data_IF_731023247104
#
_entry.id   IF_731023247104
#
_cell.length_a   1.000
_cell.length_b   1.000
_cell.length_c   1.000
_cell.angle_alpha   90.00
_cell.angle_beta   90.00
_cell.angle_gamma   90.00
#
_symmetry.space_group_name_H-M   'P 1'
#
loop_
_entity.id
_entity.type
_entity.pdbx_description
1 polymer ?
#
# COMPACT_ATOMS: atom_id res chain seq x y z
N UNK A 1 16.56 11.45 -5.76
CA UNK A 1 15.37 10.42 -5.95
C UNK A 1 15.05 9.38 -5.39
N UNK A 2 14.03 8.83 -4.69
CA UNK A 2 14.20 7.31 -3.94
C UNK A 2 13.26 6.17 -4.93
N UNK A 3 14.00 5.02 -4.50
CA UNK A 3 13.51 4.21 -5.19
C UNK A 3 12.41 2.72 -4.28
N UNK A 4 11.83 2.24 -4.97
CA UNK A 4 10.89 1.08 -4.25
C UNK A 4 10.91 -0.30 -4.82
N UNK A 5 10.77 -1.19 -4.76
CA UNK A 5 10.65 -2.62 -5.71
C UNK A 5 9.35 -3.06 -5.00
N UNK A 6 8.93 -3.94 -6.14
CA UNK A 6 7.98 -4.91 -5.43
C UNK A 6 8.35 -5.88 -5.83
N UNK A 7 7.89 -6.81 -4.25
CA UNK A 7 8.44 -8.36 -4.54
C UNK A 7 7.03 -9.24 -5.12
N UNK A 8 7.43 -9.72 -6.32
CA UNK A 8 6.69 -11.13 -6.29
C UNK A 8 5.52 -11.60 -5.06
N UNK A 9 4.63 -11.79 -5.21
CA UNK A 9 3.53 -12.30 -4.62
C UNK A 9 2.75 -13.28 -5.37
N UNK A 10 2.48 -13.59 -6.15
CA UNK A 10 1.40 -14.32 -6.93
C UNK A 10 0.42 -13.27 -8.20
N UNK A 11 0.07 -12.35 -7.52
CA UNK A 11 -0.83 -11.39 -7.84
C UNK A 11 -1.16 -11.25 -9.56
N UNK A 12 0.21 -10.95 -9.81
CA UNK A 12 0.22 -10.62 -11.44
C UNK A 12 0.87 -12.44 -12.11
N UNK A 13 0.92 -13.26 -11.72
CA UNK A 13 1.26 -14.25 -11.99
C UNK A 13 2.80 -14.76 -12.16
N UNK A 14 3.07 -14.00 -11.54
CA UNK A 14 4.75 -13.78 -10.92
C UNK A 14 5.45 -14.72 -9.63
N UNK A 15 5.04 -16.05 -9.66
CA UNK A 15 5.19 -17.09 -8.91
C UNK A 15 4.75 -18.38 -9.86
N UNK A 16 3.73 -18.19 -10.85
CA UNK A 16 3.52 -19.55 -11.18
C UNK A 16 4.76 -20.35 -11.90
N UNK A 17 5.55 -20.49 -12.16
CA UNK A 17 6.53 -21.33 -12.87
C UNK A 17 6.85 -21.66 -11.14
N UNK A 18 6.97 -21.35 -10.12
CA UNK A 18 7.83 -21.53 -8.97
C UNK A 18 7.07 -22.63 -8.24
N UNK A 19 7.70 -23.40 -7.68
CA UNK A 19 6.80 -24.59 -6.73
C UNK A 19 6.44 -24.21 -5.58
N UNK A 20 5.02 -24.18 -5.17
CA UNK A 20 4.57 -23.50 -4.25
C UNK A 20 5.18 -23.87 -2.54
N UNK A 21 6.38 -24.67 -2.46
CA UNK A 21 7.09 -24.15 -1.43
C UNK A 21 8.10 -23.91 -1.11
N UNK A 22 8.33 -23.64 -2.71
CA UNK A 22 9.98 -22.31 -2.61
C UNK A 22 9.51 -21.17 -2.97
N UNK A 23 7.94 -20.85 -3.38
CA UNK A 23 7.68 -19.60 -3.36
C UNK A 23 8.02 -18.48 -2.12
N UNK A 24 8.06 -18.77 -1.06
CA UNK A 24 8.12 -18.60 -0.02
C UNK A 24 9.83 -18.01 0.51
N UNK A 25 10.57 -19.13 0.10
CA UNK A 25 12.20 -19.04 -0.22
C UNK A 25 12.47 -17.85 -1.04
N UNK A 26 12.16 -18.13 -2.04
CA UNK A 26 11.80 -16.81 -3.49
C UNK A 26 12.05 -15.57 -2.99
N UNK A 27 10.93 -15.51 -2.35
CA UNK A 27 10.05 -13.82 -2.36
C UNK A 27 11.25 -13.41 -1.15
N UNK A 28 11.35 -14.35 0.29
CA UNK A 28 12.53 -13.96 1.03
C UNK A 28 14.08 -13.48 0.95
N UNK A 29 14.23 -14.34 -0.09
CA UNK A 29 15.88 -14.38 -0.76
C UNK A 29 15.60 -12.87 -1.81
N UNK A 30 14.48 -12.27 -2.82
CA UNK A 30 14.77 -11.10 -3.56
C UNK A 30 14.50 -9.97 -2.14
N UNK A 31 13.79 -10.03 -0.67
CA UNK A 31 14.01 -9.13 0.02
C UNK A 31 15.12 -8.90 0.30
N UNK A 32 15.71 -9.78 0.70
CA UNK A 32 16.97 -9.71 1.20
C UNK A 32 18.34 -9.18 0.28
N UNK A 33 17.84 -9.31 -0.90
CA UNK A 33 18.69 -9.18 -1.68
C UNK A 33 18.62 -7.50 -2.40
N UNK A 34 17.00 -7.10 -2.33
CA UNK A 34 16.61 -5.61 -2.17
C UNK A 34 17.40 -4.78 -1.13
N UNK A 35 17.17 -5.57 0.19
CA UNK A 35 17.62 -4.69 1.47
C UNK A 35 19.37 -4.40 1.40
N UNK A 36 19.61 -5.84 1.12
CA UNK A 36 21.57 -5.28 0.54
C UNK A 36 21.76 -4.50 -0.64
N UNK A 37 21.05 -4.07 -1.13
CA UNK A 37 21.25 -3.24 -2.49
C UNK A 37 20.73 -2.01 -1.91
N UNK A 38 20.94 -0.80 -3.29
CA UNK A 38 20.48 0.27 -3.04
C UNK A 38 18.88 0.47 -3.05
N UNK A 39 18.22 -0.39 -2.73
CA UNK A 39 16.58 -0.03 -2.73
C UNK A 39 16.51 0.70 -1.39
N UNK A 40 15.35 1.67 -1.53
CA UNK A 40 15.24 2.30 -0.28
C UNK A 40 13.67 1.48 0.72
N UNK A 41 13.03 1.15 -0.41
CA UNK A 41 11.25 0.34 0.06
C UNK A 41 11.02 -0.86 -0.72
N UNK A 42 10.64 -2.16 0.00
CA UNK A 42 10.06 -3.14 -0.59
C UNK A 42 8.31 -3.13 -0.24
N UNK A 43 7.66 -3.55 -1.60
CA UNK A 43 5.92 -3.04 -1.71
C UNK A 43 5.69 -4.81 -1.80
N UNK A 44 4.53 -4.78 -1.46
CA UNK A 44 3.35 -5.69 -1.62
C UNK A 44 2.02 -5.19 -1.97
N UNK A 45 1.06 -6.08 -2.58
CA UNK A 45 -0.21 -5.76 -3.08
C UNK A 45 -1.30 -6.52 -2.10
N UNK A 46 -2.15 -5.43 -1.83
CA UNK A 46 -3.31 -6.14 -0.38
C UNK A 46 -4.54 -6.74 -1.61
N UNK A 47 -3.82 -7.86 -2.42
CA UNK A 47 -4.53 -8.63 -3.04
C UNK A 47 -4.83 -10.01 -2.57
N UNK A 48 -6.16 -10.99 -3.03
CA UNK A 48 -5.89 -12.31 -2.17
C UNK A 48 -6.48 -13.05 -4.28
N UNK A 49 -6.58 -12.52 -5.06
CA UNK A 49 -6.71 -13.22 -6.45
C UNK A 49 -5.83 -12.63 -7.55
N UNK A 50 -5.50 -13.27 -8.34
CA UNK A 50 -4.72 -12.95 -9.54
C UNK A 50 -5.09 -12.38 -10.45
N UNK A 51 -4.45 -11.16 -11.34
CA UNK A 51 -5.10 -9.93 -12.20
C UNK A 51 -4.62 -10.35 -13.21
N UNK A 52 -5.27 -10.56 -14.42
CA UNK A 52 -6.76 -9.57 -15.06
C UNK A 52 -8.23 -10.60 -14.41
N UNK A 53 -7.90 -11.68 -14.29
CA UNK A 53 -8.90 -12.33 -14.01
C UNK A 53 -8.40 -13.39 -13.25
N UNK A 54 -9.29 -13.44 -12.06
CA UNK A 54 -8.85 -14.88 -11.05
C UNK A 54 -9.03 -16.04 -11.57
N UNK A 55 -7.60 -16.97 -10.92
CA UNK A 55 -7.37 -17.83 -10.90
C UNK A 55 -7.09 -18.86 -9.66
N UNK A 56 -6.43 -20.44 -10.00
CA UNK A 56 -6.59 -21.23 -8.78
C UNK A 56 -4.88 -20.73 -8.54
N UNK A 57 -4.07 -19.82 -9.40
CA UNK A 57 -2.51 -19.68 -9.01
C UNK A 57 -2.66 -18.88 -7.60
N UNK A 58 -1.44 -18.97 -6.93
CA UNK A 58 -1.14 -18.36 -5.61
C UNK A 58 -0.74 -16.99 -5.59
N UNK A 59 -1.93 -16.27 -4.35
CA UNK A 59 -0.90 -14.74 -4.22
C UNK A 59 -1.68 -15.16 -2.86
N UNK A 60 -0.28 -14.57 -1.70
CA UNK A 60 0.50 -14.76 -0.57
C UNK A 60 -0.67 -13.59 0.26
N UNK A 61 -0.93 -13.20 1.23
CA UNK A 61 -1.53 -12.24 2.01
C UNK A 61 -0.34 -11.33 2.50
N UNK A 62 -0.88 -10.16 2.11
CA UNK A 62 0.15 -8.67 2.17
C UNK A 62 0.81 -8.50 3.63
N UNK A 63 0.00 -8.52 4.68
CA UNK A 63 0.17 -8.21 5.75
C UNK A 63 1.00 -9.42 6.65
N UNK A 64 0.78 -10.55 6.78
CA UNK A 64 1.61 -11.93 7.01
C UNK A 64 2.97 -11.49 5.94
N UNK A 65 3.11 -11.30 4.53
CA UNK A 65 4.51 -10.97 4.31
C UNK A 65 5.09 -10.18 4.74
N UNK A 66 4.12 -8.92 4.97
CA UNK A 66 5.05 -7.59 5.47
C UNK A 66 5.70 -7.92 6.64
N UNK A 67 5.09 -8.59 7.71
CA UNK A 67 5.69 -9.06 9.05
C UNK A 67 6.94 -10.38 8.55
N UNK A 68 6.80 -11.21 7.90
CA UNK A 68 8.06 -11.92 7.30
C UNK A 68 9.09 -11.42 6.75
N UNK A 69 8.82 -10.55 6.07
CA UNK A 69 9.83 -9.60 5.50
C UNK A 69 10.73 -8.71 6.46
N UNK A 70 9.72 -8.35 7.54
CA UNK A 70 9.98 -7.42 8.57
C UNK A 70 11.49 -8.10 9.42
N UNK A 71 10.71 -9.27 9.34
CA UNK A 71 11.83 -9.80 10.75
C UNK A 71 13.08 -10.89 9.61
N UNK A 72 12.86 -10.69 8.19
CA UNK A 72 14.05 -11.43 7.51
C UNK A 72 15.14 -10.10 6.74
N UNK A 73 14.94 -9.06 7.22
CA UNK A 73 15.74 -7.76 6.42
C UNK A 73 15.84 -6.91 7.57
N UNK A 74 16.93 -5.85 7.45
CA UNK A 74 17.69 -5.20 8.27
C UNK A 74 16.92 -3.31 8.24
N UNK A 75 17.30 -2.91 6.89
CA UNK A 75 17.51 -1.81 6.36
C UNK A 75 16.06 -1.36 5.81
N UNK A 76 15.43 -2.44 4.77
CA UNK A 76 14.57 -1.92 3.72
C UNK A 76 13.16 -1.21 4.38
N UNK A 77 12.68 0.00 3.92
CA UNK A 77 11.19 -0.17 4.43
C UNK A 77 10.72 -1.04 3.68
N UNK A 78 8.98 -1.12 4.46
CA UNK A 78 8.01 -2.08 4.28
C UNK A 78 7.04 -1.41 3.84
N UNK A 79 6.06 -1.42 2.69
CA UNK A 79 4.97 -1.07 2.32
C UNK A 79 3.83 -2.20 1.49
N UNK A 80 2.87 -1.63 1.87
CA UNK A 80 1.56 -2.21 0.67
C UNK A 80 1.45 -1.19 -0.40
N UNK A 81 1.43 -1.19 -1.88
CA UNK A 81 0.81 -0.59 -2.41
C UNK A 81 -0.71 -0.99 -3.36
N UNK A 82 -2.03 -0.80 -2.67
CA UNK A 82 -1.88 -0.46 -1.45
C UNK A 82 -2.92 -0.91 -0.72
N UNK A 83 -3.13 -1.25 0.61
CA UNK A 83 -4.13 -1.84 1.08
C UNK A 83 -5.34 -1.43 1.49
N UNK A 84 -6.28 -2.34 1.06
CA UNK A 84 -7.60 -1.75 1.12
C UNK A 84 -8.27 -1.93 2.23
N UNK A 85 -8.84 -0.27 2.21
CA UNK A 85 -9.53 -0.33 3.68
C UNK A 85 -10.24 -1.09 3.96
N UNK A 86 -11.42 -1.69 2.84
CA UNK A 86 -12.94 -2.00 3.57
C UNK A 86 -12.49 -3.71 4.11
N UNK A 87 -11.32 -4.23 3.96
CA UNK A 87 -11.33 -5.49 4.02
C UNK A 87 -10.71 -6.11 5.31
N UNK A 88 -10.77 -4.62 6.06
CA UNK A 88 -10.18 -4.96 7.51
C UNK A 88 -10.85 -3.74 8.44
N UNK A 89 -11.01 -4.11 9.85
CA UNK A 89 -11.94 -3.00 10.66
C UNK A 89 -10.19 -2.20 10.74
N UNK A 90 -10.45 -0.90 10.79
CA UNK A 90 -9.68 0.11 11.10
C UNK A 90 -8.54 0.03 12.23
N UNK A 91 -8.87 0.07 13.36
CA UNK A 91 -8.64 -0.32 14.66
C UNK A 91 -7.93 -1.90 15.05
N UNK A 92 -8.36 -3.03 14.17
CA UNK A 92 -7.35 -4.01 14.34
C UNK A 92 -6.31 -3.88 13.60
N UNK A 93 -6.64 -3.07 12.16
CA UNK A 93 -5.47 -2.94 11.02
C UNK A 93 -4.36 -1.80 12.00
N UNK A 94 -4.87 -0.93 12.40
CA UNK A 94 -4.08 -0.50 13.25
C UNK A 94 -2.78 -1.20 14.28
N UNK A 95 -3.53 -1.80 14.74
CA UNK A 95 -2.72 -2.88 15.61
C UNK A 95 -1.92 -3.89 15.31
N UNK A 96 -2.24 -4.35 13.92
CA UNK A 96 -1.49 -5.19 12.84
C UNK A 96 -0.54 -4.48 12.67
N UNK A 97 -0.30 -3.27 11.63
CA UNK A 97 0.28 -2.08 11.28
C UNK A 97 1.31 -1.91 12.34
N UNK A 98 1.03 -1.49 13.75
CA UNK A 98 1.87 -1.06 15.02
C UNK A 98 2.74 -2.43 15.29
N UNK A 99 2.42 -3.52 15.27
CA UNK A 99 3.10 -4.76 15.39
C UNK A 99 4.36 -5.24 14.45
N UNK A 100 3.67 -5.27 12.94
CA UNK A 100 4.82 -4.69 12.19
C UNK A 100 5.56 -3.71 12.08
N UNK A 101 5.34 -3.05 12.60
CA UNK A 101 6.54 -1.86 12.58
C UNK A 101 7.29 -2.16 14.21
N UNK A 102 6.86 -2.76 15.02
CA UNK A 102 8.02 -3.21 16.20
C UNK A 102 8.82 -4.82 15.47
N UNK A 103 8.27 -5.29 14.61
CA UNK A 103 8.91 -6.52 14.24
C UNK A 103 9.81 -6.06 13.57
N UNK A 104 9.63 -5.06 12.67
CA UNK A 104 10.47 -4.30 11.11
C UNK A 104 11.75 -3.36 12.11
N UNK A 105 11.47 -2.95 13.79
CA UNK A 105 12.31 -1.73 13.99
C UNK A 105 12.15 -0.57 13.22
N UNK A 106 10.60 -0.25 13.27
CA UNK A 106 10.33 0.90 13.13
C UNK A 106 10.28 1.40 11.24
N UNK A 107 9.95 -0.13 10.39
CA UNK A 107 10.45 0.33 8.95
C UNK A 107 9.21 -0.09 8.32
N UNK A 108 8.02 0.17 8.90
CA UNK A 108 6.66 0.03 8.09
C UNK A 108 6.09 1.36 7.49
N UNK A 109 5.55 1.08 6.39
CA UNK A 109 5.14 2.38 5.78
C UNK A 109 3.40 1.94 5.66
N UNK A 110 2.64 2.38 5.84
CA UNK A 110 1.11 2.19 5.29
C UNK A 110 0.72 2.92 4.09
N UNK A 111 0.66 2.46 3.18
CA UNK A 111 -0.31 2.67 1.91
C UNK A 111 -1.55 2.14 1.97
N UNK A 112 -2.35 2.86 1.51
CA UNK A 112 -3.72 2.75 1.98
C UNK A 112 -4.79 3.01 1.00
N UNK A 113 -5.56 3.24 0.51
CA UNK A 113 -6.86 3.34 -0.42
C UNK A 113 -8.38 2.62 -0.32
N UNK A 114 -9.11 2.83 -1.36
CA UNK A 114 -10.82 2.64 -1.36
C UNK A 114 -10.55 1.27 -1.46
N UNK A 115 -10.41 0.18 -2.31
CA UNK A 115 -10.17 -0.80 -2.81
C UNK A 115 -10.80 -0.73 -4.32
N UNK A 116 -10.56 -1.79 -5.41
CA UNK A 116 -11.06 -1.08 -6.74
C UNK A 116 -11.67 -2.45 -7.07
N UNK A 117 -10.88 -3.79 -6.59
CA UNK A 117 -11.21 -5.14 -7.18
C UNK A 117 -12.37 -5.85 -6.92
N UNK A 118 -13.72 -5.69 -7.46
CA UNK A 118 -15.12 -6.35 -7.44
C UNK A 118 -15.12 -7.56 -6.91
N UNK A 119 -14.13 -8.22 -7.61
CA UNK A 119 -14.04 -9.83 -7.47
C UNK A 119 -13.93 -10.37 -6.26
N UNK A 120 -12.72 -9.97 -5.23
CA UNK A 120 -12.39 -9.96 -4.12
C UNK A 120 -12.96 -9.76 -3.10
N UNK A 121 -13.87 -8.51 -3.44
CA UNK A 121 -15.07 -8.02 -2.41
C UNK A 121 -15.75 -8.83 -2.37
N UNK A 122 -16.39 -9.23 -3.45
CA UNK A 122 -17.61 -9.85 -3.36
C UNK A 122 -17.39 -11.61 -2.93
N UNK A 123 -16.34 -12.25 -3.39
CA UNK A 123 -15.83 -13.51 -2.96
C UNK A 123 -15.88 -13.64 -1.47
N UNK A 124 -15.11 -12.70 -0.84
CA UNK A 124 -14.90 -12.41 0.40
C UNK A 124 -16.11 -12.65 0.94
N UNK A 125 -16.91 -11.99 0.54
CA UNK A 125 -18.24 -11.97 1.86
C UNK A 125 -18.07 -9.93 2.11
N UNK A 126 -17.43 -9.46 1.62
CA UNK A 126 -17.44 -7.61 1.84
C UNK A 126 -18.52 -7.04 1.40
N UNK A 127 -18.95 -7.46 0.18
CA UNK A 127 -19.85 -6.63 -0.89
C UNK A 127 -18.81 -5.85 -1.44
N UNK A 128 -19.65 -5.02 -2.80
CA UNK A 128 -18.67 -3.97 -3.53
C UNK A 128 -19.67 -2.19 -3.18
N UNK A 129 -19.06 -1.97 -1.97
CA UNK A 129 -20.30 -0.40 -1.89
C UNK A 129 -20.09 0.35 -2.92
N UNK A 130 -20.15 1.61 -3.20
CA UNK A 130 -19.98 2.04 -4.17
C UNK A 130 -19.08 3.16 -3.43
N UNK A 131 -18.27 3.72 -4.91
CA UNK A 131 -16.87 4.09 -4.71
C UNK A 131 -17.25 5.50 -3.79
N UNK A 132 -18.24 5.96 -3.44
CA UNK A 132 -18.31 7.31 -2.29
C UNK A 132 -18.28 6.67 -1.14
N UNK A 133 -18.59 5.40 -0.82
CA UNK A 133 -19.25 4.90 0.50
C UNK A 133 -17.22 4.18 0.66
N UNK A 134 -16.86 3.62 -0.39
CA UNK A 134 -15.83 3.12 -0.05
C UNK A 134 -14.43 4.35 0.29
N UNK A 135 -14.70 5.68 -0.06
CA UNK A 135 -13.94 6.49 0.20
C UNK A 135 -14.16 6.70 1.30
N UNK A 136 -15.21 7.22 1.92
CA UNK A 136 -15.90 7.60 3.52
C UNK A 136 -15.73 6.48 4.70
N UNK A 137 -15.02 5.19 3.87
CA UNK A 137 -14.60 3.95 4.60
C UNK A 137 -13.19 4.23 5.07
N UNK A 138 -12.47 4.63 3.78
CA UNK A 138 -11.20 5.44 3.58
C UNK A 138 -11.03 6.20 4.15
N UNK A 139 -11.48 6.92 4.72
CA UNK A 139 -11.47 8.65 5.44
C UNK A 139 -11.37 8.29 6.85
N UNK A 140 -12.64 8.04 7.39
CA UNK A 140 -13.20 7.22 8.64
C UNK A 140 -11.75 5.76 9.17
N UNK A 141 -10.96 5.60 8.56
CA UNK A 141 -10.55 4.58 8.85
C UNK A 141 -9.03 4.93 8.95
N UNK A 142 -9.10 5.70 8.13
CA UNK A 142 -7.32 6.93 8.22
C UNK A 142 -7.52 7.71 9.45
N UNK A 143 -8.67 8.32 10.11
CA UNK A 143 -8.88 8.68 11.21
C UNK A 143 -8.34 7.99 12.12
N UNK A 144 -8.95 6.75 12.29
CA UNK A 144 -9.10 5.49 13.52
C UNK A 144 -8.16 5.47 13.74
N UNK A 145 -7.01 4.97 12.78
CA UNK A 145 -5.70 4.70 12.68
C UNK A 145 -4.74 5.95 13.35
N UNK A 146 -4.86 6.94 12.53
CA UNK A 146 -4.32 8.19 13.09
C UNK A 146 -4.44 7.95 14.65
N UNK A 147 -5.41 8.32 15.08
CA UNK A 147 -5.80 8.14 16.60
C UNK A 147 -5.05 7.20 17.74
N UNK A 148 -5.36 6.39 17.05
CA UNK A 148 -4.88 4.97 17.05
C UNK A 148 -3.25 5.36 17.65
N UNK A 149 -2.58 5.44 16.86
CA UNK A 149 -1.06 5.66 16.59
C UNK A 149 -0.24 6.61 17.61
N UNK A 150 -1.07 7.45 17.36
CA UNK A 150 -0.63 9.20 17.96
C UNK A 150 -1.45 8.77 19.89
N UNK A 151 -2.50 8.00 20.70
CA UNK A 151 -2.92 8.45 21.48
C UNK A 151 -2.60 6.76 22.34
N UNK A 152 -3.20 5.80 21.30
CA UNK A 152 -2.79 4.89 21.74
C UNK A 152 -4.23 3.90 22.06
N UNK A 153 -5.26 4.82 22.03
CA UNK A 153 -6.74 4.75 21.76
C UNK A 153 -7.31 5.38 20.55
N UNK A 154 -8.43 4.50 20.14
CA UNK A 154 -9.50 5.17 19.35
C UNK A 154 -10.51 5.44 19.72
N UNK A 155 -11.13 6.45 18.87
CA UNK A 155 -12.99 6.01 19.25
C UNK A 155 -13.40 7.13 18.27
N UNK A 156 -14.70 6.28 17.25
CA UNK A 156 -15.24 7.03 16.00
C UNK A 156 -16.61 6.40 16.02
N UNK A 157 -17.26 7.74 16.47
CA UNK A 157 -18.88 7.38 16.31
C UNK A 157 -19.53 7.84 14.31
N UNK A 158 -18.88 7.47 13.66
CA UNK A 158 -18.61 7.79 12.12
C UNK A 158 -19.76 6.83 11.45
N UNK A 159 -20.16 6.74 9.97
CA UNK A 159 -20.94 6.74 9.18
C UNK A 159 -20.52 5.25 8.83
N UNK A 160 -19.49 4.95 8.92
CA UNK A 160 -18.73 3.36 8.14
C UNK A 160 -17.98 2.42 9.44
N UNK A 161 -17.91 3.36 10.17
CA UNK A 161 -17.42 2.87 11.26
C UNK A 161 -17.81 2.81 12.99
N UNK A 162 -17.76 1.66 13.53
CA UNK A 162 -18.21 2.53 14.81
C UNK A 162 -17.36 1.75 16.00
N UNK A 163 -16.21 2.70 16.76
CA UNK A 163 -15.26 2.49 17.69
C UNK A 163 -15.52 3.14 19.10
N UNK A 164 -14.83 2.36 19.89
CA UNK A 164 -15.39 2.94 21.19
C UNK A 164 -14.34 2.50 21.94
N UNK A 165 -13.67 3.21 21.67
CA UNK A 165 -12.26 2.87 23.09
C UNK A 165 -11.28 1.84 22.49
N UNK A 166 -10.65 1.81 21.42
CA UNK A 166 -10.14 0.67 20.84
C UNK A 166 -8.52 1.02 21.26
N UNK A 167 -8.09 0.37 22.39
CA UNK A 167 -6.73 0.00 22.98
C UNK A 167 -5.98 -0.60 22.00
N UNK A 168 -5.02 0.22 21.23
CA UNK A 168 -4.03 0.07 19.91
C UNK A 168 -2.68 -0.03 21.22
N UNK A 169 -1.92 -0.85 21.65
CA UNK A 169 -0.72 -0.88 22.39
C UNK A 169 0.27 -2.26 21.91
N UNK A 170 1.16 -2.30 21.61
CA UNK A 170 2.28 -1.08 21.44
C UNK A 170 1.82 -0.15 20.80
N UNK A 171 2.15 1.03 20.80
CA UNK A 171 2.62 2.29 19.92
C UNK A 171 3.32 1.84 18.96
N UNK A 172 3.39 2.59 17.59
CA UNK A 172 4.32 2.04 16.78
C UNK A 172 5.65 2.58 17.06
N UNK A 173 7.15 2.19 16.64
CA UNK A 173 8.17 2.44 16.90
C UNK A 173 8.43 4.02 16.22
N UNK A 174 8.09 4.39 15.17
CA UNK A 174 7.83 5.49 14.46
C UNK A 174 7.58 6.61 15.46
N UNK A 175 7.83 7.62 15.60
CA UNK A 175 7.55 8.87 16.74
C UNK A 175 6.63 9.53 15.37
N UNK A 176 5.42 9.87 15.96
CA UNK A 176 4.22 10.17 15.29
C UNK A 176 3.25 9.39 14.87
N UNK A 177 3.54 8.40 14.96
CA UNK A 177 2.93 6.91 14.27
C UNK A 177 3.17 6.37 12.84
N UNK A 178 3.18 5.31 11.92
CA UNK A 178 3.15 5.14 10.78
C UNK A 178 3.21 5.85 9.68
N UNK A 179 4.29 6.56 8.81
CA UNK A 179 4.14 7.14 7.40
C UNK A 179 2.72 6.75 6.74
N UNK A 180 1.57 7.43 6.36
CA UNK A 180 1.04 7.12 5.93
C UNK A 180 1.26 7.67 4.26
N UNK A 181 0.71 6.40 3.74
CA UNK A 181 0.65 6.72 1.68
C UNK A 181 -0.86 6.61 1.34
N UNK A 182 -1.53 7.93 1.10
CA UNK A 182 -2.74 7.46 0.07
C UNK A 182 -2.59 7.33 -1.18
N UNK A 183 -3.05 6.06 -1.34
CA UNK A 183 -3.17 5.71 -2.99
C UNK A 183 -4.48 6.10 -3.28
N UNK A 184 -4.36 6.47 -5.18
CA UNK A 184 -5.59 6.48 -5.67
C UNK A 184 -5.61 7.92 -5.94
N UNK A 185 -6.18 8.84 -7.34
CA UNK A 185 -6.07 9.97 -8.18
C UNK A 185 -7.18 10.24 -8.26
N UNK A 186 -8.37 9.97 -7.11
CA UNK A 186 -9.75 11.09 -7.18
C UNK A 186 -9.38 12.03 -6.67
N UNK A 187 -9.21 13.11 -7.92
CA UNK A 187 -9.34 14.81 -7.06
C UNK A 187 -10.31 15.01 -5.96
N UNK A 188 -11.65 14.80 -6.04
CA UNK A 188 -12.43 15.45 -5.04
C UNK A 188 -12.61 15.07 -3.93
N UNK A 189 -12.23 13.34 -3.75
CA UNK A 189 -12.09 13.37 -2.54
C UNK A 189 -10.75 12.55 -1.78
N UNK A 190 -10.14 11.58 -2.81
CA UNK A 190 -8.75 10.45 -2.10
C UNK A 190 -7.82 12.03 -2.47
N UNK A 191 -7.48 12.95 -3.24
CA UNK A 191 -6.65 14.04 -2.85
C UNK A 191 -6.86 14.80 -1.55
N UNK A 192 -8.17 15.03 -1.67
CA UNK A 192 -8.68 16.01 -0.35
C UNK A 192 -8.19 14.93 0.91
N UNK A 193 -8.43 13.54 1.23
CA UNK A 193 -7.68 12.56 2.04
C UNK A 193 -6.55 12.87 1.80
N UNK A 194 -5.58 12.95 1.44
CA UNK A 194 -4.43 12.93 1.14
C UNK A 194 -3.78 14.15 1.67
N UNK A 195 -4.67 16.05 1.09
CA UNK A 195 -3.63 16.68 2.06
C UNK A 195 -4.35 17.02 3.63
N UNK A 196 -5.30 16.04 3.82
CA UNK A 196 -5.42 16.25 5.34
C UNK A 196 -4.85 15.21 6.24
N UNK A 197 -4.18 13.80 5.34
CA UNK A 197 -3.58 12.68 6.60
C UNK A 197 -2.02 12.42 5.87
N UNK A 198 -1.76 12.28 4.40
CA UNK A 198 -0.78 11.74 3.99
C UNK A 198 0.59 12.80 4.33
N UNK A 199 1.33 11.77 4.25
CA UNK A 199 3.03 11.81 4.67
C UNK A 199 3.28 11.71 3.14
N UNK A 200 2.97 10.61 2.47
CA UNK A 200 3.16 10.36 1.18
C UNK A 200 2.11 10.13 -0.19
N UNK A 201 1.83 10.17 -1.43
CA UNK A 201 0.99 10.32 -2.39
C UNK A 201 1.45 9.20 -3.24
N UNK A 202 0.58 8.40 -4.08
CA UNK A 202 0.77 7.70 -4.92
C UNK A 202 -0.11 7.72 -6.11
N UNK A 203 0.11 8.28 -6.87
CA UNK A 203 -0.67 8.19 -8.83
C UNK A 203 0.30 8.18 -9.91
N UNK A 204 -0.91 7.12 -10.41
CA UNK A 204 -0.01 6.83 -11.79
C UNK A 204 -0.24 7.64 -12.81
N UNK A 205 -0.24 7.41 -14.06
CA UNK A 205 -0.64 7.92 -15.51
C UNK A 205 1.08 8.72 -16.12
N UNK A 206 0.85 9.53 -16.99
CA UNK A 206 1.72 10.48 -17.72
C UNK A 206 2.44 11.40 -16.67
N UNK A 207 3.33 12.10 -17.55
CA UNK A 207 4.00 13.07 -16.55
C UNK A 207 2.89 14.33 -16.74
N UNK A 208 2.31 14.69 -17.78
CA UNK A 208 0.90 15.52 -17.89
C UNK A 208 0.15 15.61 -16.66
N UNK A 209 -0.52 14.14 -16.67
CA UNK A 209 -1.45 13.73 -15.66
C UNK A 209 -0.68 14.20 -14.39
N UNK A 210 0.73 13.49 -14.05
CA UNK A 210 1.30 13.87 -12.66
C UNK A 210 0.87 14.90 -12.21
N UNK A 211 1.47 16.11 -13.29
CA UNK A 211 1.38 17.57 -13.04
C UNK A 211 0.23 18.17 -12.51
N UNK A 212 -0.72 17.52 -13.29
CA UNK A 212 -2.44 17.44 -12.90
C UNK A 212 -2.79 17.09 -12.16
N UNK A 213 -2.30 16.06 -11.44
CA UNK A 213 -2.52 15.34 -9.80
C UNK A 213 -1.84 16.14 -8.70
N UNK A 214 -0.75 16.67 -8.87
CA UNK A 214 -0.09 17.37 -8.02
C UNK A 214 -0.49 18.98 -7.77
N UNK A 215 -0.95 19.64 -8.80
CA UNK A 215 -1.54 21.06 -8.47
C UNK A 215 -3.07 20.81 -8.04
N UNK A 216 -3.73 19.76 -8.51
CA UNK A 216 -5.48 19.28 -7.70
C UNK A 216 -4.71 19.67 -5.93
N UNK A 217 -3.69 18.76 -5.75
CA UNK A 217 -3.28 18.51 -4.19
C UNK A 217 -2.85 19.49 -3.92
N UNK A 218 -2.25 20.42 -4.47
CA UNK A 218 -1.97 21.88 -4.07
C UNK A 218 -3.15 22.71 -3.23
N UNK A 219 -4.01 22.64 -4.19
CA UNK A 219 -5.54 23.23 -4.40
C UNK A 219 -5.45 22.92 -2.82
N UNK A 220 -6.28 21.35 -2.81
CA UNK A 220 -6.34 20.91 -1.12
C UNK A 220 -5.55 21.28 -0.12
N UNK A 221 -4.47 21.42 -0.43
CA UNK A 221 -3.72 21.73 0.69
C UNK A 221 -3.36 23.11 1.09
N UNK A 222 -3.83 23.91 0.16
CA UNK A 222 -4.03 25.54 0.12
C UNK A 222 -5.44 25.83 1.27
N UNK A 223 -6.48 25.18 0.66
CA UNK A 223 -7.99 24.82 0.89
C UNK A 223 -7.76 24.89 2.86
N UNK A 224 -6.69 24.32 3.75
CA UNK A 224 -6.34 24.02 4.63
C UNK A 224 -5.47 24.29 5.79
N UNK A 225 -4.72 25.43 4.77
CA UNK A 225 -3.27 25.64 4.99
C UNK A 225 -2.48 24.90 5.61
N UNK A 226 -2.22 23.72 4.53
CA UNK A 226 -1.11 22.94 4.84
C UNK A 226 0.01 23.36 3.79
N UNK A 227 0.99 23.12 4.48
CA UNK A 227 2.08 23.36 3.07
C UNK A 227 2.24 21.92 2.02
N UNK A 228 1.92 21.99 0.92
CA UNK A 228 2.34 20.98 0.04
C UNK A 228 3.75 20.03 -0.28
N UNK A 229 4.51 20.86 0.78
CA UNK A 229 5.66 20.00 0.68
C UNK A 229 6.59 19.33 1.88
N UNK A 230 5.15 18.89 2.23
CA UNK A 230 5.29 18.18 3.72
C UNK A 230 4.94 16.65 3.19
N UNK A 231 4.41 16.64 1.87
CA UNK A 231 3.46 16.05 1.16
C UNK A 231 4.89 15.55 0.39
N UNK A 232 5.25 13.77 0.19
CA UNK A 232 5.85 13.55 -0.63
C UNK A 232 5.31 13.12 -1.68
N UNK A 233 5.27 13.14 -3.44
CA UNK A 233 4.58 12.67 -4.24
C UNK A 233 5.24 11.39 -5.36
N UNK A 234 4.56 10.32 -5.42
CA UNK A 234 5.35 9.14 -5.98
C UNK A 234 4.50 8.45 -7.23
N UNK A 235 5.00 7.58 -7.91
CA UNK A 235 4.49 6.95 -9.20
C UNK A 235 4.92 5.31 -8.95
N UNK A 236 4.26 4.84 -9.57
CA UNK A 236 4.75 3.57 -10.06
C UNK A 236 4.88 3.06 -11.53
N UNK A 237 5.53 2.38 -11.59
CA UNK A 237 5.75 2.07 -13.43
C UNK A 237 6.16 0.76 -13.21
N UNK A 238 5.61 0.19 -14.37
CA UNK A 238 6.22 -0.93 -14.78
C UNK A 238 7.63 -1.02 -15.71
N UNK A 239 8.45 -1.73 -15.48
CA UNK A 239 10.00 -1.29 -15.86
C UNK A 239 10.15 -2.62 -16.28
N UNK A 240 10.62 -2.41 -17.69
CA UNK A 240 11.50 -3.85 -18.21
C UNK A 240 12.70 -3.59 -18.80
N UNK A 241 13.64 -4.42 -17.83
CA UNK A 241 15.41 -4.22 -17.84
C UNK A 241 16.11 -5.08 -18.77
N UNK A 242 16.77 -4.83 -19.77
CA UNK A 242 17.90 -5.41 -20.57
C UNK A 242 19.49 -4.68 -20.58
N UNK A 243 20.46 -5.58 -20.49
CA UNK A 243 21.31 -5.17 -21.20
C UNK A 243 21.56 -3.95 -21.98
N UNK A 244 21.17 -4.09 -23.24
CA UNK A 244 20.55 -4.01 -24.20
C UNK A 244 19.48 -3.15 -24.71
N UNK A 245 18.73 -2.50 -25.57
CA UNK A 245 17.95 -1.90 -26.01
C UNK A 245 16.62 -3.07 -26.21
N UNK A 246 17.58 -3.72 -26.95
CA UNK A 246 17.08 -5.09 -28.43
C UNK A 246 16.55 -6.12 -27.25
N UNK A 247 17.28 -6.06 -26.21
CA UNK A 247 16.86 -7.36 -24.98
C UNK A 247 15.66 -6.56 -24.65
N UNK A 248 15.92 -5.28 -23.82
CA UNK A 248 14.22 -4.83 -23.09
C UNK A 248 13.40 -5.27 -24.24
N UNK A 249 13.49 -5.06 -25.55
CA UNK A 249 12.50 -4.66 -26.40
C UNK A 249 11.74 -6.47 -26.63
N UNK A 250 12.68 -7.35 -26.72
CA UNK A 250 12.23 -8.82 -26.86
C UNK A 250 11.69 -9.34 -25.50
N UNK A 251 12.01 -8.63 -24.30
CA UNK A 251 11.64 -9.26 -22.94
C UNK A 251 10.08 -8.48 -22.65
N UNK A 252 9.53 -7.08 -23.56
CA UNK A 252 8.96 -6.26 -23.65
C UNK A 252 7.63 -7.20 -24.18
N UNK A 253 7.78 -7.58 -25.27
CA UNK A 253 7.06 -8.51 -26.33
C UNK A 253 6.16 -9.68 -25.87
N UNK A 254 7.52 -10.40 -25.05
CA UNK A 254 7.39 -11.34 -24.65
C UNK A 254 6.06 -11.55 -23.73
N UNK A 255 6.66 -10.39 -22.47
CA UNK A 255 5.18 -9.81 -21.25
C UNK A 255 3.90 -9.79 -22.55
N UNK A 256 3.72 -8.52 -23.36
CA UNK A 256 2.51 -8.06 -24.08
C UNK A 256 2.24 -9.55 -24.64
N UNK A 257 2.43 -10.90 -24.70
CA UNK A 257 2.17 -12.18 -25.79
C UNK A 257 1.39 -12.55 -24.92
N UNK A 258 1.61 -12.79 -23.24
CA UNK A 258 0.93 -13.52 -22.42
C UNK A 258 -0.42 -12.96 -21.87
#
# INVERSE_FOLDING_TARGET
MRFGIFIPQGWRHDLVDIEPTDQWRVMCALAQRADAAAWESLWVYDHFHTVPVPTDEATHEAWTLMSAFGAATDRIRLGQMCTCMGYRNPAYLAKVAATVDHVSAGRTEMGIGGGWYEHEWTAYGYGFPRIGERLGMLREGVEIMRQAWTTGTATLAGKHYQVDGAIVRPLPVQDGGIPMWIAGSGEKVTLRIAAEYASYTNFAGSLEEFDHKDAVLRGHCDDIGRDQAEIVRSSNFNTIVGETEAEASERLAAVVAR
#
